data_IF_316578358529
#
_entry.id   IF_316578358529
#
_cell.length_a   1.000
_cell.length_b   1.000
_cell.length_c   1.000
_cell.angle_alpha   90.00
_cell.angle_beta   90.00
_cell.angle_gamma   90.00
#
_symmetry.space_group_name_H-M   'P 1'
#
loop_
_entity.id
_entity.type
_entity.pdbx_description
1 polymer ?
#
# COMPACT_ATOMS: atom_id res chain seq x y z
N UNK A 1 20.11 -53.94 -7.04
CA UNK A 1 20.54 -52.34 -7.85
C UNK A 1 19.60 -51.48 -7.99
N UNK A 2 19.27 -50.77 -7.05
CA UNK A 2 17.88 -49.58 -7.13
C UNK A 2 17.78 -48.52 -5.90
N UNK A 3 18.76 -48.43 -5.29
CA UNK A 3 19.45 -47.24 -3.97
C UNK A 3 20.22 -46.39 -4.28
N UNK A 4 21.45 -46.72 -5.59
CA UNK A 4 22.80 -45.84 -4.96
C UNK A 4 22.60 -44.96 -6.64
N UNK A 5 21.34 -44.71 -7.34
CA UNK A 5 21.67 -43.52 -8.61
C UNK A 5 20.81 -42.82 -8.39
N UNK A 6 19.90 -42.31 -7.03
CA UNK A 6 19.23 -41.41 -6.72
C UNK A 6 19.64 -40.10 -5.76
N UNK A 7 20.95 -40.29 -5.50
CA UNK A 7 22.11 -39.62 -4.53
C UNK A 7 23.50 -39.21 -5.89
N UNK A 8 22.99 -39.18 -6.43
CA UNK A 8 24.25 -38.90 -7.64
C UNK A 8 23.54 -37.40 -8.59
N UNK A 9 22.57 -37.64 -8.30
CA UNK A 9 21.49 -36.45 -9.49
C UNK A 9 21.57 -35.21 -8.44
N UNK A 10 21.44 -35.57 -7.22
CA UNK A 10 21.37 -34.47 -6.69
C UNK A 10 22.66 -33.61 -5.96
N UNK A 11 23.48 -34.42 -6.30
CA UNK A 11 24.91 -33.72 -6.29
C UNK A 11 25.45 -32.84 -7.06
N UNK A 12 24.78 -33.11 -8.45
CA UNK A 12 25.27 -32.69 -9.76
C UNK A 12 24.31 -30.96 -10.11
N UNK A 13 23.18 -31.11 -9.57
CA UNK A 13 22.60 -30.09 -9.55
C UNK A 13 23.05 -28.71 -8.41
N UNK A 14 23.54 -29.14 -7.87
CA UNK A 14 24.52 -28.02 -6.63
C UNK A 14 25.32 -27.26 -7.06
N UNK A 15 26.05 -27.96 -8.39
CA UNK A 15 26.96 -27.04 -8.31
C UNK A 15 27.42 -26.09 -9.71
N UNK A 16 25.92 -25.73 -9.70
CA UNK A 16 26.02 -24.85 -11.18
C UNK A 16 25.53 -23.04 -10.96
N UNK A 17 25.08 -23.12 -9.72
CA UNK A 17 25.01 -21.84 -9.26
C UNK A 17 26.38 -20.95 -8.31
N UNK A 18 27.39 -21.24 -9.18
CA UNK A 18 27.99 -20.02 -9.08
C UNK A 18 27.61 -18.60 -9.40
N UNK A 19 27.26 -18.32 -8.89
CA UNK A 19 26.68 -16.77 -8.71
C UNK A 19 28.22 -15.99 -9.01
N UNK A 20 28.46 -15.51 -9.71
CA UNK A 20 29.91 -14.22 -9.32
C UNK A 20 28.95 -13.30 -8.65
N UNK A 21 29.46 -13.34 -7.46
CA UNK A 21 29.57 -12.51 -6.28
C UNK A 21 30.11 -10.79 -6.84
N UNK A 22 29.30 -10.41 -7.67
CA UNK A 22 29.04 -8.77 -7.65
C UNK A 22 29.62 -8.45 -5.94
N UNK A 23 30.88 -7.95 -5.88
CA UNK A 23 30.94 -7.78 -4.14
C UNK A 23 30.03 -6.63 -4.35
N UNK A 24 29.22 -6.72 -3.12
CA UNK A 24 28.48 -5.69 -2.73
C UNK A 24 29.42 -4.43 -1.59
N UNK A 25 29.85 -3.64 -3.13
CA UNK A 25 30.96 -2.31 -2.83
C UNK A 25 29.58 -1.51 -2.06
N UNK A 26 29.25 -1.22 -0.82
CA UNK A 26 29.30 -0.62 0.18
C UNK A 26 29.88 1.18 -0.62
N UNK A 27 29.04 2.14 -0.66
CA UNK A 27 29.64 3.21 -0.48
C UNK A 27 30.97 3.89 -0.02
N UNK A 28 31.32 3.70 1.02
CA UNK A 28 32.33 4.03 2.02
C UNK A 28 33.75 3.50 1.31
N UNK A 29 33.69 2.37 0.05
CA UNK A 29 34.70 1.22 -0.16
C UNK A 29 34.47 1.48 -1.39
N UNK A 30 34.10 2.58 -2.12
CA UNK A 30 33.89 2.99 -3.30
C UNK A 30 34.92 3.85 -3.79
N UNK A 31 35.95 3.79 -5.01
CA UNK A 31 36.96 4.00 -5.18
C UNK A 31 36.30 4.69 -6.71
N UNK A 32 36.32 6.10 -7.07
CA UNK A 32 36.33 6.59 -8.42
C UNK A 32 37.54 6.20 -9.34
N UNK A 33 37.38 6.00 -10.51
CA UNK A 33 38.18 5.80 -11.46
C UNK A 33 38.50 7.05 -11.95
N UNK A 34 38.27 8.19 -11.37
CA UNK A 34 39.09 9.36 -11.63
C UNK A 34 39.36 9.71 -10.29
N UNK A 35 40.66 9.70 -10.46
CA UNK A 35 41.35 10.28 -9.04
C UNK A 35 40.55 11.87 -8.41
N UNK A 36 40.01 12.27 -9.34
CA UNK A 36 40.25 13.97 -9.26
C UNK A 36 38.29 14.12 -8.76
N UNK A 37 37.87 12.95 -8.85
CA UNK A 37 36.61 12.92 -8.21
C UNK A 37 35.93 12.33 -6.62
N UNK A 38 36.63 13.31 -5.71
CA UNK A 38 36.62 13.50 -4.19
C UNK A 38 35.71 13.37 -3.53
N UNK A 39 34.63 13.29 -2.98
CA UNK A 39 33.20 12.97 -2.64
C UNK A 39 34.02 13.13 -0.65
N UNK A 40 33.41 13.53 -0.34
CA UNK A 40 33.42 14.18 1.25
C UNK A 40 32.42 12.83 1.98
N UNK A 41 31.07 13.31 1.47
CA UNK A 41 30.57 12.57 2.06
C UNK A 41 29.53 11.32 1.31
N UNK A 42 28.49 10.11 1.40
CA UNK A 42 28.37 9.33 1.03
C UNK A 42 27.42 8.54 1.58
N UNK A 43 26.47 7.77 1.25
CA UNK A 43 24.94 6.78 1.57
C UNK A 43 24.41 5.84 0.89
N UNK A 44 24.51 4.90 1.21
CA UNK A 44 23.56 3.43 0.83
C UNK A 44 22.09 4.10 1.05
N UNK A 45 21.34 3.76 -0.22
CA UNK A 45 20.35 4.31 -0.21
C UNK A 45 19.51 2.75 -0.48
N UNK A 46 18.37 2.99 0.41
CA UNK A 46 17.33 1.64 1.21
C UNK A 46 16.97 0.63 0.18
N UNK A 47 17.06 1.29 -1.16
CA UNK A 47 15.83 0.59 -2.19
C UNK A 47 17.13 0.99 -3.58
N UNK A 48 16.89 0.40 -4.69
CA UNK A 48 17.22 0.29 -5.90
C UNK A 48 18.88 -0.34 -5.97
N UNK A 49 19.33 -0.90 -5.15
CA UNK A 49 21.04 -0.76 -5.08
C UNK A 49 21.77 0.39 -5.47
N UNK A 50 21.29 1.45 -4.74
CA UNK A 50 21.39 2.99 -5.19
C UNK A 50 22.57 3.34 -4.10
N UNK A 51 23.91 4.15 -4.41
CA UNK A 51 24.46 5.21 -3.83
C UNK A 51 24.62 6.58 -4.20
N UNK A 52 24.76 7.01 -3.02
CA UNK A 52 24.66 8.69 -3.36
C UNK A 52 26.01 9.17 -2.70
N UNK A 53 26.61 9.94 -3.51
CA UNK A 53 28.34 10.47 -2.94
C UNK A 53 27.81 12.06 -2.90
N UNK A 54 28.56 12.87 -2.06
CA UNK A 54 28.59 14.45 -2.23
C UNK A 54 29.58 14.89 -1.39
N UNK A 55 29.69 16.44 -1.41
CA UNK A 55 30.56 17.11 -1.07
C UNK A 55 29.82 18.48 -1.33
N UNK A 56 29.23 19.18 0.24
CA UNK A 56 27.84 20.39 0.13
C UNK A 56 29.37 21.99 0.55
N UNK A 57 29.08 22.69 0.16
CA UNK A 57 29.38 23.80 0.75
C UNK A 57 28.31 25.25 0.78
N UNK A 58 28.38 25.08 2.31
CA UNK A 58 27.67 26.19 2.72
C UNK A 58 27.62 27.67 2.33
N UNK A 59 29.06 27.79 2.15
CA UNK A 59 29.27 29.09 1.98
C UNK A 59 28.70 29.74 0.21
N UNK A 60 28.70 28.84 -0.74
CA UNK A 60 28.40 29.13 -2.06
C UNK A 60 26.87 28.08 -2.51
N UNK A 61 26.88 27.18 -1.12
CA UNK A 61 25.39 26.67 -1.29
C UNK A 61 25.39 25.37 -2.57
N UNK A 62 26.87 25.16 -2.92
CA UNK A 62 27.05 24.38 -3.79
C UNK A 62 27.19 22.68 -3.80
N UNK A 63 26.18 22.22 -3.63
CA UNK A 63 26.11 20.38 -3.77
C UNK A 63 26.60 19.85 -5.25
N UNK A 64 27.21 19.15 -4.91
CA UNK A 64 28.45 18.41 -5.76
C UNK A 64 27.91 16.89 -5.77
N UNK A 65 27.28 16.39 -6.17
CA UNK A 65 26.93 15.16 -6.47
C UNK A 65 27.12 13.74 -7.70
N UNK A 66 27.78 12.41 -6.94
CA UNK A 66 27.72 11.60 -7.54
C UNK A 66 26.98 10.50 -7.05
N UNK A 67 25.56 10.14 -8.56
CA UNK A 67 24.81 9.02 -7.80
C UNK A 67 24.81 8.07 -8.36
N UNK A 68 24.85 6.98 -7.67
CA UNK A 68 25.16 5.42 -8.52
C UNK A 68 24.27 4.39 -8.54
N UNK A 69 23.54 4.10 -9.61
CA UNK A 69 23.09 2.55 -9.89
C UNK A 69 23.85 1.75 -10.24
N UNK A 70 24.22 0.19 -9.73
CA UNK A 70 24.48 -0.65 -10.05
C UNK A 70 23.09 -2.18 -10.43
N UNK A 71 23.98 -3.06 -10.94
CA UNK A 71 23.35 -4.11 -11.45
C UNK A 71 21.78 -3.27 -12.77
N UNK A 72 22.29 -2.38 -13.70
CA UNK A 72 21.65 -2.18 -14.75
C UNK A 72 21.51 -2.47 -15.63
N UNK A 73 21.04 -3.02 -16.82
CA UNK A 73 21.06 -3.24 -17.99
C UNK A 73 21.01 -2.44 -18.77
N UNK A 74 21.41 -2.45 -19.56
CA UNK A 74 21.66 -1.15 -21.11
C UNK A 74 20.27 -1.02 -21.46
N UNK A 75 19.85 -1.63 -21.51
CA UNK A 75 18.45 -1.13 -21.60
C UNK A 75 17.26 -0.63 -20.69
N UNK A 76 18.29 0.22 -19.51
CA UNK A 76 17.44 0.71 -18.73
C UNK A 76 17.75 2.30 -18.75
N UNK A 77 16.84 3.26 -18.75
CA UNK A 77 17.51 4.65 -17.82
C UNK A 77 17.35 5.02 -16.76
N UNK A 78 18.19 5.99 -15.67
CA UNK A 78 18.29 6.09 -14.72
C UNK A 78 18.15 7.49 -14.01
N UNK A 79 17.32 7.95 -13.05
CA UNK A 79 17.36 9.38 -12.87
C UNK A 79 17.17 9.79 -11.35
N UNK A 80 18.31 10.61 -11.11
CA UNK A 80 17.98 11.38 -9.71
C UNK A 80 17.74 12.58 -9.82
N UNK A 81 16.75 13.49 -8.43
CA UNK A 81 16.30 14.28 -8.44
C UNK A 81 16.25 14.93 -7.36
N UNK A 82 16.46 16.38 -7.39
CA UNK A 82 16.09 16.81 -5.96
C UNK A 82 14.56 17.70 -5.94
N UNK A 83 13.79 17.08 -4.57
CA UNK A 83 12.48 18.09 -4.61
C UNK A 83 12.73 19.34 -3.41
N UNK A 84 12.51 20.23 -4.42
CA UNK A 84 12.15 21.43 -2.89
C UNK A 84 10.83 21.56 -2.12
N UNK A 85 10.03 21.11 -2.95
CA UNK A 85 8.51 21.14 -2.56
C UNK A 85 8.19 20.05 -1.71
N UNK A 86 8.51 18.77 -2.33
CA UNK A 86 7.76 17.52 -1.04
C UNK A 86 9.25 16.79 -1.28
N UNK A 87 8.62 15.07 -1.16
CA UNK A 87 9.20 14.45 -0.68
C UNK A 87 8.76 13.17 -1.46
N UNK A 88 7.53 13.79 -2.92
CA UNK A 88 7.25 13.15 -3.63
C UNK A 88 8.16 13.17 -5.12
N UNK A 89 7.61 12.52 -6.24
CA UNK A 89 7.97 12.56 -7.72
C UNK A 89 7.44 14.37 -7.98
N UNK A 90 6.45 14.27 -7.98
CA UNK A 90 6.13 15.59 -8.54
C UNK A 90 6.81 16.83 -7.69
N UNK A 91 6.83 17.83 -8.73
CA UNK A 91 7.96 18.97 -8.25
C UNK A 91 9.53 18.82 -8.30
N UNK A 92 9.80 17.31 -8.54
CA UNK A 92 11.14 16.97 -9.12
C UNK A 92 12.17 17.69 -9.84
N UNK A 93 13.03 18.25 -9.70
CA UNK A 93 14.14 18.58 -10.41
C UNK A 93 15.02 17.28 -10.84
N UNK A 94 14.91 16.86 -12.11
CA UNK A 94 15.38 15.44 -11.95
C UNK A 94 16.66 15.41 -12.94
N UNK A 95 17.78 15.17 -13.05
CA UNK A 95 18.82 14.68 -13.52
C UNK A 95 18.82 13.00 -14.25
N UNK A 96 18.27 13.11 -15.59
CA UNK A 96 17.97 11.91 -16.19
C UNK A 96 19.84 11.12 -16.98
N UNK A 97 20.12 10.08 -17.21
CA UNK A 97 20.76 9.17 -17.73
C UNK A 97 20.68 7.98 -18.35
N UNK A 98 20.83 7.25 -19.39
CA UNK A 98 20.89 6.30 -20.08
C UNK A 98 22.11 6.28 -21.67
N UNK A 99 22.53 4.85 -21.26
CA UNK A 99 23.40 4.24 -22.85
C UNK A 99 22.56 4.37 -24.19
N UNK A 100 23.12 4.98 -24.70
CA UNK A 100 22.85 4.76 -26.86
C UNK A 100 23.73 3.17 -26.88
N UNK A 101 23.04 2.13 -27.68
CA UNK A 101 23.40 1.45 -28.05
C UNK A 101 24.86 1.42 -28.94
N UNK A 102 25.43 2.55 -29.18
CA UNK A 102 26.67 2.95 -29.70
C UNK A 102 27.65 3.15 -28.21
N UNK A 103 27.34 2.78 -27.08
CA UNK A 103 28.25 3.14 -25.84
C UNK A 103 28.15 4.93 -25.50
N UNK A 104 27.35 5.78 -26.13
CA UNK A 104 27.98 7.02 -25.77
C UNK A 104 26.74 6.91 -24.29
N UNK A 105 26.61 8.33 -23.47
CA UNK A 105 26.19 8.77 -22.58
C UNK A 105 25.21 9.63 -23.13
N UNK A 106 23.67 9.40 -22.77
CA UNK A 106 22.90 10.43 -22.73
C UNK A 106 22.94 11.37 -21.16
N UNK A 107 23.16 12.31 -21.04
CA UNK A 107 22.70 13.01 -19.63
C UNK A 107 21.57 14.13 -19.73
N UNK A 108 21.04 14.54 -19.56
CA UNK A 108 20.22 15.87 -19.68
C UNK A 108 19.70 16.28 -18.14
N UNK A 109 19.06 17.26 -17.81
CA UNK A 109 17.82 17.55 -16.88
C UNK A 109 16.09 17.59 -17.39
N UNK A 110 15.51 17.05 -16.77
CA UNK A 110 13.83 17.28 -16.97
C UNK A 110 13.09 17.75 -15.74
N UNK A 111 12.35 18.75 -15.84
CA UNK A 111 11.39 19.15 -14.40
C UNK A 111 10.26 18.14 -14.51
N UNK A 112 9.84 17.85 -13.61
CA UNK A 112 8.89 16.40 -13.61
C UNK A 112 7.77 17.17 -12.56
N UNK A 113 6.88 17.65 -13.27
CA UNK A 113 5.37 18.16 -12.87
C UNK A 113 4.25 17.79 -13.05
N UNK A 114 4.13 16.37 -13.10
CA UNK A 114 3.20 15.70 -13.71
C UNK A 114 3.43 13.50 -13.35
N UNK A 115 2.86 13.01 -12.98
CA UNK A 115 2.55 11.33 -13.25
C UNK A 115 2.61 11.36 -14.82
N UNK A 116 2.21 11.83 -15.47
CA UNK A 116 2.65 11.68 -16.72
C UNK A 116 3.59 12.19 -17.62
N UNK A 117 4.46 12.37 -16.53
CA UNK A 117 5.59 13.12 -17.48
C UNK A 117 5.98 11.98 -18.77
N UNK A 118 7.01 12.39 -20.07
CA UNK A 118 7.46 11.93 -20.38
C UNK A 118 9.21 12.29 -20.55
N UNK A 119 10.08 12.64 -19.33
CA UNK A 119 10.99 12.61 -18.71
C UNK A 119 11.69 13.65 -20.45
N UNK A 120 10.82 15.21 -20.78
CA UNK A 120 11.66 15.33 -21.99
C UNK A 120 12.72 16.48 -20.82
N UNK A 121 13.95 17.04 -22.18
CA UNK A 121 14.97 17.50 -22.12
C UNK A 121 13.90 18.98 -21.44
N UNK A 122 14.63 19.75 -20.35
CA UNK A 122 14.22 20.81 -19.85
C UNK A 122 14.71 22.01 -18.58
N UNK A 123 14.59 22.87 -18.29
CA UNK A 123 15.68 23.60 -17.44
C UNK A 123 14.56 23.63 -15.97
N UNK A 124 15.89 23.57 -15.22
CA UNK A 124 15.42 23.22 -13.66
C UNK A 124 15.10 24.31 -13.37
N UNK A 125 14.30 24.75 -11.90
CA UNK A 125 14.54 25.59 -11.33
C UNK A 125 16.04 25.97 -10.22
N UNK A 126 16.81 24.77 -10.55
CA UNK A 126 18.02 24.77 -9.93
C UNK A 126 18.78 25.16 -10.73
N UNK A 127 19.85 25.72 -10.52
CA UNK A 127 21.43 25.93 -11.71
C UNK A 127 21.84 24.51 -11.34
N UNK A 128 22.16 23.64 -12.68
CA UNK A 128 23.15 22.85 -12.15
C UNK A 128 24.40 22.66 -13.56
N UNK A 129 25.08 22.49 -13.13
CA UNK A 129 26.67 22.20 -13.79
C UNK A 129 27.23 21.03 -14.31
N UNK A 130 28.37 21.46 -14.60
CA UNK A 130 29.51 19.47 -14.87
C UNK A 130 28.47 18.19 -15.23
N UNK A 131 27.18 18.34 -15.69
CA UNK A 131 26.50 17.11 -16.22
C UNK A 131 27.63 16.23 -16.84
N UNK A 132 27.73 15.18 -16.09
CA UNK A 132 28.42 13.68 -17.21
C UNK A 132 28.02 12.86 -16.69
N UNK A 133 27.57 11.90 -17.51
CA UNK A 133 27.25 10.19 -16.89
C UNK A 133 28.20 9.15 -17.26
N UNK A 134 28.40 8.26 -16.78
CA UNK A 134 29.03 7.25 -16.86
C UNK A 134 28.32 5.65 -17.00
N UNK A 135 28.50 4.28 -17.85
CA UNK A 135 27.91 3.19 -18.20
C UNK A 135 29.10 2.49 -18.03
N UNK A 136 29.86 1.47 -16.78
CA UNK A 136 30.63 0.80 -17.05
C UNK A 136 29.80 -0.60 -15.95
N UNK A 137 30.78 -1.22 -16.03
CA UNK A 137 30.39 -2.80 -15.53
C UNK A 137 29.12 -2.61 -15.43
N UNK A 138 27.94 -2.76 -15.76
CA UNK A 138 26.71 -2.90 -15.39
C UNK A 138 25.73 -1.69 -14.54
N UNK A 139 26.80 -0.60 -14.01
CA UNK A 139 26.42 0.51 -13.27
C UNK A 139 26.18 2.36 -14.07
N UNK A 140 24.95 3.03 -13.98
CA UNK A 140 25.18 4.28 -14.52
C UNK A 140 25.26 5.04 -13.52
N UNK A 141 26.68 5.79 -13.44
CA UNK A 141 27.23 6.83 -12.47
C UNK A 141 26.52 8.25 -13.03
N UNK A 142 26.01 8.82 -12.49
CA UNK A 142 25.76 10.61 -12.82
C UNK A 142 26.17 11.60 -11.76
N UNK A 143 26.83 12.40 -12.68
CA UNK A 143 27.74 13.18 -11.76
C UNK A 143 27.01 14.41 -12.43
N UNK A 144 26.87 15.56 -11.05
CA UNK A 144 26.53 17.05 -11.29
C UNK A 144 26.52 18.04 -9.90
N UNK A 145 27.07 19.14 -10.71
CA UNK A 145 27.06 20.18 -9.47
C UNK A 145 25.75 20.99 -9.34
N UNK A 146 25.22 21.19 -8.63
CA UNK A 146 23.70 21.78 -8.14
C UNK A 146 23.96 23.24 -7.65
N UNK A 147 23.23 24.08 -7.33
CA UNK A 147 23.24 25.71 -6.23
C UNK A 147 21.85 25.44 -5.41
N UNK A 148 22.37 25.09 -4.76
CA UNK A 148 20.54 24.61 -3.68
C UNK A 148 20.25 26.41 -3.49
N UNK A 149 18.70 26.59 -3.45
CA UNK A 149 17.91 27.82 -3.34
C UNK A 149 18.44 28.16 -1.96
N UNK A 150 18.25 27.39 -1.00
CA UNK A 150 18.30 27.73 0.19
C UNK A 150 19.39 27.02 1.08
N UNK A 151 20.09 27.24 2.06
CA UNK A 151 20.48 27.41 2.69
C UNK A 151 21.12 26.50 4.12
N UNK A 152 19.34 25.48 3.89
CA UNK A 152 18.93 24.74 4.73
C UNK A 152 20.15 23.32 5.27
N UNK A 153 20.93 23.31 4.46
CA UNK A 153 21.65 21.94 4.52
C UNK A 153 20.88 20.65 4.22
N UNK A 154 19.29 20.80 4.42
CA UNK A 154 18.73 19.62 3.98
C UNK A 154 17.91 19.84 2.92
N UNK A 155 17.75 18.44 1.99
CA UNK A 155 17.34 18.17 0.60
C UNK A 155 16.41 17.27 0.68
N UNK A 156 15.12 16.77 -0.05
CA UNK A 156 14.91 16.03 -0.46
C UNK A 156 14.85 15.73 -1.65
N UNK A 157 15.16 14.15 -1.84
CA UNK A 157 15.58 13.63 -3.08
C UNK A 157 14.88 12.34 -3.50
N UNK A 158 14.89 12.40 -4.76
CA UNK A 158 14.30 11.22 -5.05
C UNK A 158 15.10 10.45 -6.40
N UNK A 159 14.86 9.09 -6.75
CA UNK A 159 15.50 8.42 -7.40
C UNK A 159 14.94 7.12 -8.15
N UNK A 160 15.18 7.08 -9.66
CA UNK A 160 14.06 5.66 -10.33
C UNK A 160 15.24 5.46 -11.18
N UNK A 161 15.01 4.13 -11.59
CA UNK A 161 15.23 3.42 -12.80
C UNK A 161 14.13 3.09 -14.08
N UNK A 162 14.22 2.26 -14.72
CA UNK A 162 12.68 2.39 -15.73
C UNK A 162 13.33 1.87 -17.05
N UNK A 163 12.47 1.09 -18.09
CA UNK A 163 12.90 0.61 -19.20
C UNK A 163 13.08 1.67 -20.42
N UNK A 164 14.25 0.89 -21.40
CA UNK A 164 14.32 2.08 -22.17
C UNK A 164 14.19 1.44 -23.62
N UNK A 165 13.53 2.15 -24.52
CA UNK A 165 13.34 0.94 -25.73
C UNK A 165 13.70 2.01 -26.95
N UNK A 166 15.03 1.81 -27.55
CA UNK A 166 15.63 2.93 -28.20
C UNK A 166 15.89 4.29 -27.24
N UNK A 167 15.47 5.70 -27.81
CA UNK A 167 15.28 6.62 -27.28
C UNK A 167 14.20 6.78 -26.15
N UNK A 168 13.00 6.11 -26.26
CA UNK A 168 11.85 6.43 -24.96
C UNK A 168 12.34 5.64 -23.97
N UNK A 169 11.68 6.83 -23.25
CA UNK A 169 11.68 6.17 -21.62
C UNK A 169 10.40 5.32 -21.10
N UNK A 170 10.54 4.36 -20.79
CA UNK A 170 9.69 3.87 -20.05
C UNK A 170 8.87 3.95 -18.84
N UNK A 171 7.60 3.88 -18.25
CA UNK A 171 7.44 4.61 -16.90
C UNK A 171 7.83 3.40 -15.77
N UNK A 172 8.84 4.03 -14.98
CA UNK A 172 9.38 3.35 -13.88
C UNK A 172 8.13 2.12 -13.37
N UNK A 173 8.22 1.05 -12.39
CA UNK A 173 7.71 -0.10 -11.56
C UNK A 173 6.83 1.26 -10.77
N UNK A 174 5.48 1.50 -10.27
CA UNK A 174 5.09 2.09 -9.30
C UNK A 174 4.46 1.64 -8.01
N UNK A 175 5.38 0.45 -7.21
CA UNK A 175 5.16 -0.33 -6.42
C UNK A 175 6.42 -0.60 -6.04
N UNK A 176 6.40 -1.28 -4.63
CA UNK A 176 7.52 -1.92 -4.06
C UNK A 176 8.89 -0.20 -3.94
N UNK A 177 9.61 -1.09 -4.20
CA UNK A 177 10.97 0.03 -3.88
C UNK A 177 10.91 1.11 -5.22
N UNK A 178 10.76 0.52 -5.73
CA UNK A 178 10.92 2.22 -6.74
C UNK A 178 9.36 3.28 -5.77
N UNK A 179 8.46 3.25 -5.08
CA UNK A 179 7.65 3.48 -4.48
C UNK A 179 8.73 4.21 -2.66
N UNK A 180 9.07 3.64 -2.55
CA UNK A 180 10.03 3.70 -1.62
C UNK A 180 11.06 4.44 -2.21
N UNK A 181 11.65 4.93 -3.12
CA UNK A 181 12.70 5.52 -3.53
C UNK A 181 12.39 7.26 -3.65
N UNK A 182 12.69 7.55 -2.32
CA UNK A 182 12.75 9.10 -1.65
C UNK A 182 13.21 8.47 -0.46
N UNK A 183 13.77 10.27 0.12
CA UNK A 183 14.61 10.44 1.47
C UNK A 183 14.55 11.93 1.49
N UNK A 184 15.01 12.01 2.79
CA UNK A 184 15.22 13.72 3.08
C UNK A 184 16.77 13.51 3.61
N UNK A 185 17.81 14.06 3.07
CA UNK A 185 19.26 13.87 4.00
C UNK A 185 19.59 15.22 4.03
N UNK A 186 20.31 15.29 5.39
CA UNK A 186 21.00 16.55 5.62
C UNK A 186 22.55 16.46 5.30
N UNK A 187 22.76 17.34 4.49
CA UNK A 187 24.02 17.47 3.81
C UNK A 187 25.30 17.42 4.60
N UNK A 188 25.27 18.64 5.65
CA UNK A 188 26.45 18.49 6.70
C UNK A 188 26.83 17.41 7.56
N UNK A 189 25.45 16.62 8.17
CA UNK A 189 25.81 15.26 8.73
C UNK A 189 25.77 14.08 8.20
N UNK A 190 26.00 13.86 6.71
CA UNK A 190 25.60 12.90 6.06
C UNK A 190 24.71 12.34 6.42
N UNK A 191 23.13 12.70 7.54
CA UNK A 191 22.33 11.53 8.06
C UNK A 191 21.14 11.67 7.29
N UNK A 192 20.81 10.75 7.01
CA UNK A 192 19.17 10.41 6.30
C UNK A 192 18.36 11.64 7.60
N UNK A 193 17.95 12.11 7.08
CA UNK A 193 16.47 12.53 8.33
C UNK A 193 15.63 11.73 8.49
N UNK A 194 15.35 10.84 8.82
CA UNK A 194 14.34 9.69 9.41
C UNK A 194 13.36 10.66 10.03
N UNK A 195 13.04 11.67 9.97
CA UNK A 195 11.84 12.48 10.45
C UNK A 195 11.63 11.20 12.01
N UNK A 196 11.33 11.91 12.87
CA UNK A 196 10.81 11.02 14.14
C UNK A 196 9.18 10.64 14.31
N UNK A 197 8.80 10.80 13.26
CA UNK A 197 7.54 10.25 12.95
C UNK A 197 7.32 9.54 11.70
N UNK A 198 7.53 8.12 12.46
CA UNK A 198 6.85 7.13 11.34
C UNK A 198 5.93 7.82 10.37
N UNK A 199 6.71 6.84 9.01
CA UNK A 199 5.81 7.62 7.97
C UNK A 199 4.46 7.78 7.84
N UNK A 200 3.80 9.15 8.20
CA UNK A 200 2.15 9.57 8.15
C UNK A 200 1.57 8.75 7.82
N UNK A 201 1.78 8.64 6.12
CA UNK A 201 1.04 7.69 5.52
C UNK A 201 1.08 6.19 5.79
N UNK A 202 2.00 5.84 5.89
CA UNK A 202 2.14 3.87 6.49
C UNK A 202 1.09 3.78 7.80
N UNK A 203 1.28 4.70 8.63
CA UNK A 203 0.94 4.98 9.90
C UNK A 203 -0.52 5.05 9.85
N UNK A 204 -0.98 5.85 8.97
CA UNK A 204 -2.68 6.55 8.46
C UNK A 204 -3.29 4.91 7.51
N UNK A 205 -2.45 4.48 6.76
CA UNK A 205 -2.78 3.29 6.25
C UNK A 205 -3.22 1.97 7.25
N UNK A 206 -2.36 1.90 8.20
CA UNK A 206 -2.56 0.83 9.33
C UNK A 206 -3.97 1.30 9.97
N UNK A 207 -3.77 2.14 10.51
CA UNK A 207 -4.79 2.98 10.85
C UNK A 207 -6.37 2.74 10.41
N UNK A 208 -6.82 2.83 8.99
CA UNK A 208 -7.60 2.76 7.90
C UNK A 208 -7.79 1.10 7.93
N UNK A 209 -6.68 0.45 7.76
CA UNK A 209 -7.16 -1.04 7.81
C UNK A 209 -7.57 -1.60 9.17
N UNK A 210 -7.16 -1.25 10.45
CA UNK A 210 -7.75 -1.72 11.41
C UNK A 210 -9.09 -0.86 12.22
N UNK A 211 -9.72 0.26 11.78
CA UNK A 211 -11.00 0.35 12.04
C UNK A 211 -12.12 -0.15 11.26
N UNK A 212 -11.50 -0.17 9.82
CA UNK A 212 -12.65 -1.04 8.73
C UNK A 212 -12.59 -2.38 8.75
N UNK A 213 -11.91 -3.24 9.51
CA UNK A 213 -11.65 -4.58 10.03
C UNK A 213 -12.85 -4.86 11.14
N UNK A 214 -12.67 -4.11 11.82
CA UNK A 214 -13.28 -4.04 13.71
C UNK A 214 -14.91 -3.68 13.35
N UNK A 215 -15.14 -2.56 12.22
CA UNK A 215 -16.77 -1.84 12.19
C UNK A 215 -16.82 -2.98 11.22
N UNK A 216 -16.70 -2.89 9.85
CA UNK A 216 -17.01 -3.69 8.50
C UNK A 216 -17.05 -5.14 8.98
N UNK A 217 -15.73 -5.74 9.54
CA UNK A 217 -15.34 -6.83 9.32
C UNK A 217 -15.62 -8.07 10.69
N UNK A 218 -16.02 -7.31 11.79
CA UNK A 218 -16.46 -7.90 12.79
C UNK A 218 -17.56 -7.51 13.64
N UNK A 219 -17.45 -6.44 13.90
CA UNK A 219 -18.96 -5.83 14.54
C UNK A 219 -20.18 -5.97 13.79
N UNK A 220 -20.20 -5.21 12.61
CA UNK A 220 -21.04 -5.58 11.94
C UNK A 220 -22.10 -7.29 11.20
N UNK A 221 -20.83 -8.10 11.30
CA UNK A 221 -21.29 -9.34 11.40
C UNK A 221 -21.88 -10.05 12.72
N UNK A 222 -21.02 -9.16 13.49
CA UNK A 222 -21.71 -9.70 15.19
C UNK A 222 -22.99 -9.23 15.71
N UNK A 223 -23.41 -7.90 15.67
CA UNK A 223 -24.68 -7.62 15.13
C UNK A 223 -25.52 -8.28 14.16
N UNK A 224 -25.52 -8.54 13.26
CA UNK A 224 -26.44 -9.06 12.04
C UNK A 224 -26.76 -10.52 12.74
N UNK A 225 -25.44 -11.87 13.41
CA UNK A 225 -25.78 -12.39 14.01
C UNK A 225 -26.96 -12.87 15.39
N UNK A 226 -26.67 -11.44 15.93
CA UNK A 226 -27.34 -10.91 16.90
C UNK A 226 -28.63 -11.13 16.97
N UNK A 227 -29.04 -10.16 15.85
CA UNK A 227 -30.85 -9.37 15.29
C UNK A 227 -31.46 -10.98 14.73
N UNK A 228 -30.62 -11.87 14.26
CA UNK A 228 -30.73 -13.48 13.29
C UNK A 228 -31.17 -14.12 14.32
N UNK A 229 -30.44 -14.82 15.27
CA UNK A 229 -30.66 -15.74 16.16
C UNK A 229 -31.07 -15.43 17.53
N UNK A 230 -30.49 -14.53 18.52
CA UNK A 230 -31.11 -13.93 19.37
C UNK A 230 -32.08 -14.07 19.29
N UNK A 231 -32.78 -12.95 18.50
CA UNK A 231 -34.45 -12.63 18.35
C UNK A 231 -34.85 -13.91 18.10
N UNK A 232 -34.22 -15.19 17.66
CA UNK A 232 -35.08 -16.48 17.11
C UNK A 232 -34.75 -17.36 18.54
N UNK A 233 -34.36 -17.61 19.23
CA UNK A 233 -34.10 -18.10 21.00
C UNK A 233 -35.02 -17.49 21.46
N UNK A 234 -35.15 -15.99 21.34
CA UNK A 234 -36.01 -15.03 22.63
C UNK A 234 -36.37 -14.25 22.26
N UNK A 235 -37.85 -14.10 21.23
CA UNK A 235 -38.53 -13.71 20.45
C UNK A 235 -39.01 -12.53 21.64
N UNK A 236 -39.63 -12.63 22.66
CA UNK A 236 -40.44 -12.18 23.41
C UNK A 236 -40.00 -10.85 24.39
N UNK A 237 -38.37 -11.20 23.92
CA UNK A 237 -37.39 -10.48 25.31
C UNK A 237 -36.76 -9.14 23.75
N UNK A 238 -36.86 -7.89 24.32
CA UNK A 238 -36.55 -7.22 22.80
C UNK A 238 -34.55 -6.78 23.15
N UNK A 239 -34.15 -7.38 23.87
CA UNK A 239 -32.94 -7.49 24.34
C UNK A 239 -32.26 -7.80 22.60
N UNK A 240 -32.22 -8.48 21.94
CA UNK A 240 -31.94 -8.33 20.58
C UNK A 240 -31.87 -7.26 19.75
N UNK A 241 -32.75 -6.31 19.97
CA UNK A 241 -32.75 -5.55 19.06
C UNK A 241 -32.28 -4.22 19.53
N UNK A 242 -32.46 -3.68 21.09
CA UNK A 242 -31.32 -2.80 21.61
C UNK A 242 -29.65 -3.29 21.58
N UNK A 243 -29.63 -4.42 21.32
CA UNK A 243 -27.89 -5.23 21.57
C UNK A 243 -27.71 -4.76 19.75
N UNK A 244 -28.20 -5.25 19.08
CA UNK A 244 -28.34 -5.07 17.49
C UNK A 244 -28.30 -3.59 16.68
N UNK A 245 -28.92 -2.74 17.15
CA UNK A 245 -28.85 -1.18 17.17
C UNK A 245 -27.50 -0.66 17.68
N UNK A 246 -27.55 -0.54 19.12
CA UNK A 246 -26.41 -0.29 19.41
C UNK A 246 -24.63 -0.73 18.71
N UNK A 247 -24.47 -2.28 18.82
CA UNK A 247 -23.70 -2.32 18.11
C UNK A 247 -23.45 -1.94 16.60
N UNK A 248 -24.72 -1.67 15.59
CA UNK A 248 -24.75 -1.52 14.32
C UNK A 248 -24.28 -0.01 14.15
N UNK A 249 -24.69 0.99 15.39
CA UNK A 249 -24.30 1.94 15.22
C UNK A 249 -22.90 2.73 15.59
N UNK A 250 -22.92 2.01 16.66
CA UNK A 250 -21.13 1.91 16.92
C UNK A 250 -20.44 1.56 15.96
N UNK A 251 -20.35 0.28 15.54
CA UNK A 251 -19.78 -0.27 14.36
C UNK A 251 -20.25 0.94 13.10
N UNK A 252 -20.71 1.07 12.86
CA UNK A 252 -20.91 2.80 11.81
C UNK A 252 -20.45 3.24 12.04
N UNK A 253 -20.14 4.15 13.10
CA UNK A 253 -19.93 5.95 13.26
C UNK A 253 -18.05 5.28 13.51
N UNK A 254 -17.48 3.96 13.79
CA UNK A 254 -16.05 3.48 13.41
C UNK A 254 -15.80 3.96 12.17
N UNK A 255 -16.80 3.18 11.16
CA UNK A 255 -17.07 2.94 9.64
C UNK A 255 -16.66 4.14 9.25
N UNK A 256 -17.06 5.32 9.94
CA UNK A 256 -16.80 6.69 9.47
C UNK A 256 -15.95 7.71 9.68
N UNK A 257 -14.78 6.72 10.30
CA UNK A 257 -13.65 7.56 10.58
C UNK A 257 -12.93 6.45 9.95
N UNK A 258 -12.85 4.73 9.62
CA UNK A 258 -12.36 4.33 8.37
C UNK A 258 -12.16 5.05 6.92
N UNK A 259 -13.59 5.07 6.43
CA UNK A 259 -13.89 6.23 5.38
C UNK A 259 -13.18 7.51 4.82
N UNK A 260 -13.05 7.98 6.52
CA UNK A 260 -12.38 9.32 6.50
C UNK A 260 -10.96 9.36 5.88
N UNK A 261 -10.54 8.44 6.64
CA UNK A 261 -8.99 7.91 6.70
C UNK A 261 -8.69 7.56 5.21
N UNK A 262 -9.55 6.77 4.85
CA UNK A 262 -9.43 6.23 3.41
C UNK A 262 -9.21 7.59 2.12
N UNK A 263 -10.08 8.79 2.15
CA UNK A 263 -10.38 9.48 1.47
C UNK A 263 -8.97 10.64 1.49
N UNK A 264 -8.68 10.58 3.24
CA UNK A 264 -7.68 11.40 2.97
C UNK A 264 -5.88 10.49 2.84
N UNK A 265 -5.96 9.57 2.46
CA UNK A 265 -4.99 8.62 2.10
C UNK A 265 -5.19 8.57 0.44
N UNK A 266 -6.01 8.53 -0.44
CA UNK A 266 -6.43 9.44 -1.46
C UNK A 266 -5.74 10.19 -1.88
N UNK A 267 -6.34 11.54 -1.34
CA UNK A 267 -5.55 12.64 -1.24
C UNK A 267 -4.27 12.64 -0.79
N UNK A 268 -3.45 12.18 0.13
CA UNK A 268 -2.29 12.39 -0.15
C UNK A 268 -1.47 10.76 -1.05
N UNK A 269 -2.60 10.61 -1.52
CA UNK A 269 -1.52 9.62 -2.64
C UNK A 269 -1.76 9.76 -4.13
N UNK A 270 -1.63 11.13 -4.64
CA UNK A 270 -2.45 11.48 -6.46
C UNK A 270 -1.30 10.53 -6.92
N UNK A 271 -2.29 9.82 -8.25
CA UNK A 271 -1.51 8.57 -9.37
C UNK A 271 -1.47 7.34 -8.59
N UNK A 272 -1.68 7.02 -7.47
CA UNK A 272 -2.27 5.59 -6.75
C UNK A 272 -3.98 5.39 -6.72
N UNK A 273 -4.03 4.59 -7.71
CA UNK A 273 -5.36 4.52 -7.63
C UNK A 273 -5.60 2.91 -7.45
N UNK A 274 -6.41 2.62 -6.67
CA UNK A 274 -7.01 1.07 -5.78
C UNK A 274 -8.58 1.26 -6.40
N UNK A 275 -9.20 1.47 -7.65
CA UNK A 275 -10.37 1.49 -8.14
C UNK A 275 -10.95 0.13 -7.83
N UNK A 276 -11.03 -0.67 -7.52
CA UNK A 276 -11.96 -1.69 -6.60
C UNK A 276 -12.33 -1.57 -5.69
N UNK A 277 -11.05 -1.51 -4.57
CA UNK A 277 -11.72 -1.77 -3.29
C UNK A 277 -12.44 -0.11 -3.04
N UNK A 278 -12.02 1.32 -3.47
CA UNK A 278 -12.56 2.25 -3.58
C UNK A 278 -14.16 2.61 -3.78
N UNK A 279 -14.41 1.70 -5.20
CA UNK A 279 -15.68 1.79 -5.60
C UNK A 279 -16.45 0.95 -4.62
N UNK A 280 -16.05 -0.36 -4.48
CA UNK A 280 -16.81 -1.41 -3.35
C UNK A 280 -16.84 -0.61 -1.79
N UNK A 281 -15.87 -0.10 -1.07
CA UNK A 281 -15.87 0.45 -0.13
C UNK A 281 -16.77 1.48 0.01
N UNK A 282 -16.85 2.30 -1.10
CA UNK A 282 -17.73 3.89 -1.32
C UNK A 282 -19.08 3.32 -1.47
N UNK A 283 -19.48 1.76 -1.82
CA UNK A 283 -20.64 1.51 -2.11
C UNK A 283 -21.08 0.82 -0.68
N UNK A 284 -20.50 -0.33 0.10
CA UNK A 284 -20.73 -0.51 1.33
C UNK A 284 -20.91 0.58 2.41
N UNK A 285 -20.58 1.66 2.21
CA UNK A 285 -20.69 3.27 3.12
C UNK A 285 -22.03 3.82 2.82
N UNK A 286 -22.12 4.20 1.57
CA UNK A 286 -23.73 4.56 0.88
C UNK A 286 -24.46 2.99 1.31
N UNK A 287 -24.72 2.07 1.14
CA UNK A 287 -25.55 1.00 1.75
C UNK A 287 -26.13 1.23 3.42
N UNK A 288 -24.33 1.24 4.14
CA UNK A 288 -24.33 1.24 5.40
C UNK A 288 -25.31 2.72 5.93
N UNK A 289 -25.36 4.13 5.04
CA UNK A 289 -25.95 5.08 5.40
C UNK A 289 -27.58 4.43 5.14
N UNK A 290 -27.74 3.91 4.20
CA UNK A 290 -29.28 3.37 4.27
C UNK A 290 -29.44 2.90 5.16
N UNK A 291 -28.64 1.48 5.45
CA UNK A 291 -28.73 0.79 6.73
C UNK A 291 -29.61 1.75 8.08
N UNK A 292 -28.73 3.00 8.29
CA UNK A 292 -29.07 3.61 9.72
C UNK A 292 -30.14 4.51 9.40
N UNK A 293 -30.57 4.72 8.39
CA UNK A 293 -31.92 5.18 7.24
C UNK A 293 -33.01 4.60 8.18
N UNK A 294 -32.79 3.07 7.63
CA UNK A 294 -33.69 2.38 8.25
C UNK A 294 -34.23 2.05 10.01
N UNK A 295 -33.33 3.09 10.21
CA UNK A 295 -33.95 2.82 11.94
C UNK A 295 -34.40 3.89 11.87
N UNK A 296 -34.30 5.15 11.14
CA UNK A 296 -35.25 6.37 11.84
C UNK A 296 -36.96 6.14 10.69
N UNK A 297 -36.59 5.61 9.99
CA UNK A 297 -38.07 4.79 8.62
C UNK A 297 -38.61 3.89 8.97
N UNK A 298 -38.28 3.08 10.41
CA UNK A 298 -39.11 1.72 10.48
C UNK A 298 -40.78 2.22 11.27
N UNK A 299 -41.14 1.37 9.92
CA UNK A 299 -42.74 1.86 10.72
C UNK A 299 -43.25 0.75 11.31
N UNK A 300 -44.25 1.16 12.08
CA UNK A 300 -45.15 0.53 13.15
C UNK A 300 -45.70 -1.10 12.43
N UNK A 301 -45.66 -2.24 13.21
CA UNK A 301 -45.78 -3.60 13.18
C UNK A 301 -47.08 -4.05 12.54
N UNK A 302 -47.88 -3.34 12.43
CA UNK A 302 -49.27 -3.19 11.65
C UNK A 302 -49.72 -2.06 10.29
N UNK A 303 -48.26 -1.41 10.13
CA UNK A 303 -48.39 -0.58 8.98
C UNK A 303 -47.76 -1.28 8.00
N UNK A 304 -48.71 -1.18 6.30
CA UNK A 304 -48.62 -1.83 5.20
C UNK A 304 -47.21 -2.18 4.57
N UNK A 305 -46.63 -0.20 5.07
CA UNK A 305 -44.57 -0.11 4.36
C UNK A 305 -44.03 -1.41 5.10
N UNK A 306 -44.63 -1.62 6.51
CA UNK A 306 -43.67 -2.89 7.24
C UNK A 306 -42.98 -3.80 6.73
N UNK A 307 -43.33 -4.42 5.60
CA UNK A 307 -43.26 -5.71 4.88
C UNK A 307 -42.36 -4.89 3.87
N UNK A 308 -42.20 -4.11 2.93
CA UNK A 308 -41.34 -3.77 2.11
C UNK A 308 -39.97 -3.28 2.98
N UNK A 309 -39.98 -2.62 3.85
CA UNK A 309 -39.20 -2.06 5.04
C UNK A 309 -38.11 -3.24 5.40
N UNK A 310 -39.12 -4.05 5.92
CA UNK A 310 -38.61 -5.85 6.14
C UNK A 310 -37.57 -6.07 4.87
N UNK A 311 -37.98 -6.41 3.85
CA UNK A 311 -37.29 -6.75 2.52
C UNK A 311 -36.09 -5.56 2.12
N UNK A 312 -35.79 -4.36 2.04
CA UNK A 312 -34.76 -3.28 1.80
C UNK A 312 -34.30 -3.41 3.11
N UNK A 313 -34.56 -3.73 4.21
CA UNK A 313 -33.34 -3.57 5.88
C UNK A 313 -32.79 -5.10 5.45
N UNK A 314 -33.17 -5.92 5.15
CA UNK A 314 -32.85 -7.57 4.72
C UNK A 314 -31.58 -7.74 3.93
N UNK A 315 -31.99 -7.59 2.26
CA UNK A 315 -31.13 -7.55 1.13
C UNK A 315 -30.01 -6.64 1.58
N UNK A 316 -30.57 -5.22 1.34
CA UNK A 316 -29.09 -4.12 1.81
C UNK A 316 -28.35 -4.79 2.65
N UNK A 317 -28.85 -5.07 4.32
CA UNK A 317 -27.85 -5.69 5.06
C UNK A 317 -27.29 -7.54 4.64
N UNK A 318 -27.26 -8.06 3.74
CA UNK A 318 -26.36 -9.09 3.49
C UNK A 318 -25.62 -8.86 2.37
N UNK A 319 -26.17 -7.60 1.64
CA UNK A 319 -25.31 -6.56 0.70
C UNK A 319 -23.80 -5.86 1.21
N UNK A 320 -24.26 -5.38 2.40
CA UNK A 320 -23.30 -4.87 3.11
C UNK A 320 -22.34 -6.18 3.89
N UNK A 321 -23.04 -6.99 4.28
CA UNK A 321 -22.11 -7.59 4.80
C UNK A 321 -20.95 -8.59 3.98
N UNK A 322 -21.19 -8.99 2.61
CA UNK A 322 -20.84 -9.79 1.61
C UNK A 322 -20.04 -8.58 1.29
N UNK A 323 -20.06 -7.23 0.39
CA UNK A 323 -19.30 -6.97 0.11
C UNK A 323 -18.26 -5.87 1.26
N UNK A 324 -18.70 -5.44 2.61
CA UNK A 324 -17.38 -5.72 3.63
C UNK A 324 -16.44 -6.64 4.02
N UNK A 325 -16.70 -7.70 3.56
CA UNK A 325 -15.44 -8.89 3.61
C UNK A 325 -14.75 -8.87 2.51
N UNK A 326 -15.28 -8.65 1.35
CA UNK A 326 -14.71 -8.96 -0.05
C UNK A 326 -13.94 -7.52 0.03
N UNK A 327 -14.09 -6.33 0.43
CA UNK A 327 -13.78 -5.05 0.69
C UNK A 327 -12.46 -5.27 1.46
N UNK A 328 -12.61 -5.85 2.40
CA UNK A 328 -11.40 -6.38 3.41
C UNK A 328 -10.59 -7.04 2.87
N UNK A 329 -10.58 -8.26 1.91
CA UNK A 329 -9.24 -9.07 1.52
C UNK A 329 -9.04 -8.18 0.43
N UNK A 330 -9.61 -7.39 -0.78
CA UNK A 330 -9.06 -6.19 -1.21
C UNK A 330 -7.91 -5.27 -0.73
N UNK A 331 -8.31 -4.67 0.83
CA UNK A 331 -7.60 -4.12 1.74
C UNK A 331 -6.37 -4.49 1.65
N UNK A 332 -6.41 -5.93 2.18
CA UNK A 332 -5.03 -7.04 2.66
C UNK A 332 -4.16 -6.84 1.31
N UNK A 333 -4.75 -6.97 0.11
CA UNK A 333 -3.70 -6.67 -1.18
C UNK A 333 -3.16 -6.24 -1.60
N UNK A 334 -4.03 -4.55 -0.87
CA UNK A 334 -3.00 -3.31 -1.14
C UNK A 334 -2.23 -2.91 0.42
N UNK A 335 -2.57 -2.93 1.31
CA UNK A 335 -1.71 -2.81 2.51
C UNK A 335 -0.86 -4.00 2.65
N UNK A 336 -0.69 -5.04 2.50
CA UNK A 336 0.06 -5.89 2.50
C UNK A 336 0.96 -6.16 3.86
N UNK A 337 -0.17 -6.42 4.88
CA UNK A 337 0.32 -6.50 6.30
C UNK A 337 1.22 -7.54 6.50
N UNK A 338 1.95 -7.29 7.80
CA UNK A 338 2.55 -8.65 8.05
C UNK A 338 1.80 -9.60 8.37
N UNK A 339 2.35 -11.32 7.85
CA UNK A 339 1.03 -12.32 8.08
C UNK A 339 0.66 -12.45 8.76
N UNK A 340 1.04 -12.00 10.52
CA UNK A 340 0.20 -12.53 11.78
C UNK A 340 -0.83 -11.64 11.77
N UNK A 341 -1.05 -10.67 10.85
CA UNK A 341 -2.72 -9.64 10.87
C UNK A 341 -3.39 -10.76 10.22
N UNK A 342 -3.03 -10.92 9.09
CA UNK A 342 -3.73 -11.73 7.60
C UNK A 342 -4.54 -13.27 8.82
N UNK A 343 -3.69 -13.68 9.16
CA UNK A 343 -3.46 -15.32 9.95
C UNK A 343 -4.70 -14.25 10.94
N UNK A 344 -4.58 -13.99 12.01
CA UNK A 344 -5.79 -12.68 13.37
C UNK A 344 -6.87 -12.90 12.47
N UNK A 345 -7.15 -12.24 11.36
CA UNK A 345 -8.25 -11.99 10.56
C UNK A 345 -8.84 -13.53 10.16
N UNK A 346 -7.81 -14.24 9.18
CA UNK A 346 -8.73 -15.23 9.00
C UNK A 346 -9.61 -15.82 10.22
N UNK A 347 -8.29 -16.39 11.56
CA UNK A 347 -8.75 -17.19 12.30
C UNK A 347 -10.32 -16.38 12.89
N UNK A 348 -10.46 -15.42 13.12
CA UNK A 348 -12.04 -14.43 13.83
C UNK A 348 -12.89 -14.16 12.45
N UNK A 349 -12.96 -14.57 11.25
CA UNK A 349 -13.55 -14.53 10.46
C UNK A 349 -14.24 -16.32 10.33
N UNK A 350 -13.49 -16.86 10.37
CA UNK A 350 -13.25 -18.60 10.12
C UNK A 350 -14.28 -18.69 11.08
N UNK A 351 -13.76 -18.10 12.57
CA UNK A 351 -15.03 -18.63 13.90
C UNK A 351 -16.27 -17.63 14.22
N UNK A 352 -16.38 -16.65 13.20
CA UNK A 352 -17.55 -16.08 12.97
C UNK A 352 -18.31 -16.89 12.09
N UNK A 353 -17.24 -17.41 10.94
CA UNK A 353 -18.62 -18.58 10.15
C UNK A 353 -19.17 -19.64 10.43
N UNK A 354 -17.89 -20.39 11.59
CA UNK A 354 -18.20 -21.27 12.21
C UNK A 354 -19.42 -21.46 13.35
N UNK A 355 -18.94 -20.22 13.91
CA UNK A 355 -20.50 -19.84 14.97
C UNK A 355 -21.60 -19.53 14.29
N UNK A 356 -21.81 -18.75 13.00
CA UNK A 356 -22.92 -18.39 12.23
C UNK A 356 -23.77 -20.39 11.70
N UNK A 357 -22.71 -21.26 11.51
CA UNK A 357 -23.07 -22.60 11.16
C UNK A 357 -23.77 -23.23 12.15
N UNK A 358 -23.08 -23.03 13.34
CA UNK A 358 -23.88 -24.06 14.95
C UNK A 358 -25.04 -23.31 14.88
N UNK A 359 -25.24 -22.05 14.91
CA UNK A 359 -26.15 -21.41 15.55
C UNK A 359 -27.33 -21.29 14.64
N UNK A 360 -26.95 -21.45 13.08
CA UNK A 360 -28.31 -21.88 12.18
C UNK A 360 -28.86 -23.22 12.12
N UNK A 361 -27.98 -24.43 12.33
CA UNK A 361 -28.57 -25.45 12.95
C UNK A 361 -28.93 -25.76 14.00
N UNK A 362 -28.87 -25.04 15.19
CA UNK A 362 -29.43 -25.04 16.72
C UNK A 362 -30.83 -23.93 16.21
N UNK A 363 -30.88 -23.30 15.60
CA UNK A 363 -32.39 -22.34 15.10
C UNK A 363 -32.99 -23.50 14.24
N UNK A 364 -32.37 -24.34 13.55
CA UNK A 364 -33.35 -25.17 12.46
C UNK A 364 -34.10 -26.24 13.55
N UNK A 365 -33.14 -26.83 14.86
CA UNK A 365 -33.85 -27.93 15.59
C UNK A 365 -34.53 -27.51 16.34
N UNK A 366 -34.53 -26.15 16.46
CA UNK A 366 -35.39 -25.86 17.82
C UNK A 366 -36.70 -25.75 17.27
N UNK A 367 -36.98 -24.97 15.61
CA UNK A 367 -37.96 -25.04 14.91
C UNK A 367 -38.81 -26.34 14.69
N UNK A 368 -38.00 -27.51 14.46
CA UNK A 368 -38.30 -28.72 14.14
C UNK A 368 -39.29 -29.32 15.20
N UNK A 369 -38.58 -28.99 16.63
CA UNK A 369 -39.37 -29.70 17.75
C UNK A 369 -40.62 -28.95 17.78
N UNK A 370 -40.45 -27.30 17.64
CA UNK A 370 -41.82 -26.70 17.82
C UNK A 370 -43.11 -27.39 17.19
N UNK A 371 -43.09 -27.26 16.06
CA UNK A 371 -43.33 -28.41 14.62
C UNK A 371 -44.03 -29.30 15.49
N UNK A 372 -43.30 -30.59 15.63
CA UNK A 372 -43.40 -31.88 15.87
C UNK A 372 -44.46 -31.76 17.30
N UNK A 373 -44.18 -30.68 18.18
CA UNK A 373 -45.07 -31.05 19.56
C UNK A 373 -46.55 -30.14 18.79
N UNK A 374 -46.46 -29.32 18.25
CA UNK A 374 -47.99 -28.68 17.82
C UNK A 374 -48.61 -29.97 16.67
N UNK A 375 -47.59 -30.27 16.22
CA UNK A 375 -48.64 -31.83 15.24
C UNK A 375 -48.94 -32.62 16.25
N UNK A 376 -48.28 -33.29 17.13
CA UNK A 376 -48.44 -33.98 18.39
C UNK A 376 -50.05 -33.25 18.98
N UNK A 377 -50.00 -32.21 19.55
CA UNK A 377 -51.65 -31.74 19.87
C UNK A 377 -52.62 -31.79 18.94
N UNK A 378 -52.57 -31.36 17.85
CA UNK A 378 -53.21 -31.50 17.01
C UNK A 378 -53.85 -32.56 16.53
N UNK A 379 -52.97 -33.85 16.40
CA UNK A 379 -53.86 -35.28 16.42
C UNK A 379 -53.72 -36.35 17.96
N UNK A 380 -53.96 -35.11 18.95
CA UNK A 380 -55.21 -36.00 20.12
C UNK A 380 -55.85 -34.62 20.45
N UNK A 381 -56.51 -33.89 18.80
CA UNK A 381 -57.66 -33.41 19.30
C UNK A 381 -58.93 -33.93 18.73
#
# INVERSE_FOLDING_TARGET
MSSSRFYVLILIFLSSFALSSAADQSCSNFTFPDHNKLFRSCTDLPVLNSFLHWTYNPSSTTLRIAYRRSDVASSTWVAWAINPKSKGMIGSQAIVAYPKPDGTMIIYTSPVNSYRTQMREGNLSVAVYDLSATYLNDEITIFATLVLPNNSGTINHVWQDGPLAGDSLGMHQLSGDHLQSTASLNLTSGTTVTAKGGDSRATLRNIHGMLNVFSWGIMMPVGFMIARYMKAFQPDVPTWFYLHVSLQCSAFIIGIAGCVTGLVLGHMSPGVHHHDHMAIGTTVFCLGVLQVLALFLRPKKDHKYRHYWNIYHHYTGYAVLILSVANIFLGFGILKPAKIWKIAYYVVFGALVFITIVLEVCKRCMKEKEKNSTDDKNGRA
#
